data_IF_231722556849
#
_entry.id   IF_231722556849
#
_cell.length_a   1.000
_cell.length_b   1.000
_cell.length_c   1.000
_cell.angle_alpha   90.00
_cell.angle_beta   90.00
_cell.angle_gamma   90.00
#
_symmetry.space_group_name_H-M   'P 1'
#
loop_
_entity.id
_entity.type
_entity.pdbx_description
1 polymer ?
#
# COMPACT_ATOMS: atom_id res chain seq x y z
N UNK A 1 -0.73 -3.63 13.35
CA UNK A 1 -1.01 -4.59 14.15
C UNK A 1 0.53 -5.92 14.63
N UNK A 2 1.02 -6.57 13.41
CA UNK A 2 1.59 -7.45 13.26
C UNK A 2 3.29 -7.16 13.88
N UNK A 3 3.40 -5.85 13.24
CA UNK A 3 5.02 -5.03 13.55
C UNK A 3 5.79 -5.52 14.64
N UNK A 4 6.54 -6.30 15.48
CA UNK A 4 7.04 -6.66 16.03
C UNK A 4 6.42 -7.78 17.38
N UNK A 5 5.53 -8.86 16.87
CA UNK A 5 4.98 -9.46 17.04
C UNK A 5 5.65 -10.56 16.19
N UNK A 6 5.25 -10.60 14.94
CA UNK A 6 6.01 -11.81 13.85
C UNK A 6 7.18 -11.64 13.71
N UNK A 7 7.68 -12.99 13.08
CA UNK A 7 8.62 -12.82 12.47
C UNK A 7 8.73 -12.63 10.63
N UNK A 8 9.04 -11.35 10.56
CA UNK A 8 8.54 -10.77 9.12
C UNK A 8 9.56 -11.61 8.10
N UNK A 9 10.20 -12.36 8.36
CA UNK A 9 10.77 -13.03 7.29
C UNK A 9 10.26 -14.38 7.23
N UNK A 10 9.20 -14.59 7.71
CA UNK A 10 8.42 -16.41 7.76
C UNK A 10 7.01 -16.17 6.87
N UNK A 11 7.13 -16.19 6.20
CA UNK A 11 5.33 -15.92 5.38
C UNK A 11 4.51 -16.77 5.98
N UNK A 12 4.76 -18.17 7.11
CA UNK A 12 3.62 -18.76 7.70
C UNK A 12 3.75 -17.77 8.94
N UNK A 13 4.16 -17.66 9.97
CA UNK A 13 3.64 -16.58 10.81
C UNK A 13 2.83 -15.43 10.41
N UNK A 14 2.75 -14.63 9.48
CA UNK A 14 2.02 -13.93 8.55
C UNK A 14 0.76 -14.68 8.43
N UNK A 15 0.59 -16.18 7.86
CA UNK A 15 -0.20 -16.86 7.74
C UNK A 15 -1.18 -16.99 9.10
N UNK A 16 -0.34 -17.22 9.83
CA UNK A 16 -0.81 -17.78 11.33
C UNK A 16 -1.63 -16.83 11.89
N UNK A 17 -1.38 -15.77 11.57
CA UNK A 17 -2.17 -14.44 11.81
C UNK A 17 -3.55 -14.00 11.17
N UNK A 18 -3.52 -15.23 10.43
CA UNK A 18 -5.04 -14.51 9.02
C UNK A 18 -4.59 -14.19 8.77
N UNK A 19 -3.13 -13.56 7.83
CA UNK A 19 -2.82 -12.96 6.48
C UNK A 19 -3.52 -13.82 4.94
N UNK A 20 -3.28 -13.28 3.66
CA UNK A 20 -3.86 -13.95 3.24
C UNK A 20 -5.83 -14.53 3.02
N UNK A 21 -5.78 -14.43 4.12
CA UNK A 21 -6.97 -14.77 4.18
C UNK A 21 -8.68 -13.56 3.35
N UNK A 22 -7.55 -12.10 3.05
CA UNK A 22 -8.59 -10.90 2.64
C UNK A 22 -8.50 -11.10 1.07
N UNK A 23 -7.10 -11.96 0.63
CA UNK A 23 -7.06 -12.27 -0.87
C UNK A 23 -7.94 -13.26 -1.24
N UNK A 24 -8.18 -14.39 -0.44
CA UNK A 24 -8.43 -15.47 -0.85
C UNK A 24 -10.08 -15.31 -1.03
N UNK A 25 -10.99 -15.05 0.30
CA UNK A 25 -12.24 -14.15 0.15
C UNK A 25 -12.48 -13.55 -0.97
N UNK A 26 -11.82 -12.63 -1.27
CA UNK A 26 -11.85 -11.71 -2.42
C UNK A 26 -11.55 -12.49 -4.03
N UNK A 27 -10.96 -12.96 -3.67
CA UNK A 27 -10.86 -13.93 -5.35
C UNK A 27 -11.79 -14.48 -5.78
N UNK A 28 -12.28 -15.17 -4.53
CA UNK A 28 -13.58 -16.68 -4.87
C UNK A 28 -14.98 -16.45 -4.36
N UNK A 29 -15.59 -14.86 -3.87
CA UNK A 29 -16.37 -15.09 -3.15
C UNK A 29 -16.84 -13.39 -3.74
N UNK A 30 -16.17 -12.18 -4.03
CA UNK A 30 -16.43 -11.46 -4.39
C UNK A 30 -15.93 -10.89 -5.79
N UNK A 31 -16.56 -10.01 -6.63
CA UNK A 31 -15.70 -9.22 -7.74
C UNK A 31 -14.88 -8.41 -7.80
N UNK A 32 -14.33 -7.78 -8.60
CA UNK A 32 -13.69 -6.82 -8.48
C UNK A 32 -14.37 -5.36 -8.41
N UNK A 33 -15.71 -5.15 -8.22
CA UNK A 33 -16.31 -4.23 -7.89
C UNK A 33 -16.38 -4.15 -6.84
N UNK A 34 -16.74 -5.25 -5.95
CA UNK A 34 -16.88 -5.15 -4.46
C UNK A 34 -15.71 -5.22 -3.61
N UNK A 35 -14.68 -5.26 -4.33
CA UNK A 35 -13.33 -5.10 -4.01
C UNK A 35 -13.53 -3.31 -3.58
N UNK A 36 -13.56 -2.56 -4.99
CA UNK A 36 -13.73 -1.04 -4.50
C UNK A 36 -14.51 -0.58 -4.03
N UNK A 37 -15.74 -1.03 -3.61
CA UNK A 37 -16.87 -0.44 -2.93
C UNK A 37 -16.48 -0.60 -1.79
N UNK A 38 -15.46 -2.12 -0.90
CA UNK A 38 -15.67 -1.98 0.25
C UNK A 38 -14.69 -0.69 1.03
N UNK A 39 -13.73 -0.62 -0.49
CA UNK A 39 -12.83 0.53 -0.03
C UNK A 39 -13.25 1.54 0.08
N UNK A 40 -13.82 2.13 -0.89
CA UNK A 40 -14.97 2.99 -1.17
C UNK A 40 -15.43 3.46 0.06
N UNK A 41 -16.70 2.66 0.45
CA UNK A 41 -17.19 2.85 1.57
C UNK A 41 -16.57 2.96 3.20
N UNK A 42 -15.51 2.03 3.15
CA UNK A 42 -14.69 2.49 4.17
C UNK A 42 -13.99 4.06 4.87
N UNK A 43 -14.01 4.49 3.67
CA UNK A 43 -13.38 6.37 3.73
C UNK A 43 -11.98 6.32 3.55
N UNK A 44 -11.19 5.60 3.70
CA UNK A 44 -9.48 5.20 3.29
C UNK A 44 -9.43 6.27 2.60
N UNK A 45 -8.65 6.92 3.44
CA UNK A 45 -8.08 8.35 2.70
C UNK A 45 -6.48 7.89 2.45
N UNK A 46 -5.76 8.29 1.23
CA UNK A 46 -4.62 7.91 1.40
C UNK A 46 -3.45 8.14 2.44
N UNK A 47 -2.64 7.63 2.68
CA UNK A 47 -2.03 7.77 3.99
C UNK A 47 -0.44 8.49 3.31
N UNK A 48 -0.11 8.81 2.34
CA UNK A 48 1.33 9.38 1.65
C UNK A 48 0.88 11.09 1.92
N UNK A 49 -0.19 11.69 2.66
CA UNK A 49 0.36 12.92 2.88
C UNK A 49 -1.10 13.68 2.20
N UNK A 50 -1.44 13.40 0.70
CA UNK A 50 -2.29 14.22 0.36
C UNK A 50 -4.09 13.75 0.99
N UNK A 51 -4.58 12.84 1.51
CA UNK A 51 -5.80 12.49 2.04
C UNK A 51 -6.59 12.36 1.20
N UNK A 52 -6.57 12.17 -0.40
CA UNK A 52 -7.10 11.65 -1.69
C UNK A 52 -7.65 10.47 -1.18
N UNK A 53 -9.53 9.85 -1.70
CA UNK A 53 -10.20 8.80 -1.05
C UNK A 53 -9.71 7.87 -1.81
N UNK A 54 -9.01 6.56 -1.38
CA UNK A 54 -8.52 5.43 -1.80
C UNK A 54 -9.47 4.83 -3.00
N UNK A 55 -10.22 4.61 -2.64
CA UNK A 55 -11.55 3.63 -3.41
C UNK A 55 -12.24 4.55 -4.50
N UNK A 56 -12.63 6.17 -4.06
CA UNK A 56 -12.53 6.61 -5.54
C UNK A 56 -11.33 6.92 -6.53
N UNK A 57 -9.90 6.65 -6.13
CA UNK A 57 -9.14 6.89 -6.51
C UNK A 57 -8.89 4.99 -7.72
N UNK A 58 -8.84 4.02 -7.12
CA UNK A 58 -9.14 2.80 -7.71
C UNK A 58 -10.42 2.81 -8.87
N UNK A 59 -11.12 4.00 -8.69
CA UNK A 59 -12.45 3.29 -9.77
C UNK A 59 -11.91 4.08 -10.54
N UNK A 60 -11.58 4.81 -10.80
CA UNK A 60 -10.78 5.40 -11.79
C UNK A 60 -9.99 5.11 -12.88
N UNK A 61 -8.63 4.23 -12.35
CA UNK A 61 -8.32 3.42 -13.06
C UNK A 61 -9.01 1.58 -13.15
N UNK A 62 -9.52 1.48 -12.57
CA UNK A 62 -10.84 0.21 -13.19
C UNK A 62 -11.73 0.85 -14.42
N UNK A 63 -12.09 1.81 -14.56
CA UNK A 63 -12.71 2.34 -15.49
C UNK A 63 -11.96 2.44 -17.18
N UNK A 64 -10.67 2.52 -16.80
CA UNK A 64 -9.82 2.56 -18.00
C UNK A 64 -10.44 0.73 -18.62
N UNK A 65 -10.19 0.76 -20.15
CA UNK A 65 -10.39 -0.29 -20.77
C UNK A 65 -8.97 -0.71 -21.16
N UNK A 66 -7.69 -0.41 -21.44
CA UNK A 66 -7.06 -0.05 -21.72
C UNK A 66 -5.85 -1.44 -20.91
N UNK A 67 -4.73 -1.97 -21.34
CA UNK A 67 -4.50 -3.11 -20.70
C UNK A 67 -2.61 -3.19 -21.43
N UNK A 68 -1.76 -3.26 -20.27
CA UNK A 68 -1.76 -3.70 -18.93
C UNK A 68 -2.08 -2.67 -18.16
N UNK A 69 -2.51 -2.83 -16.58
CA UNK A 69 -3.03 -1.56 -15.80
C UNK A 69 -1.83 -2.06 -14.53
N UNK A 70 -1.25 -1.19 -14.20
CA UNK A 70 -0.22 -1.19 -13.18
C UNK A 70 -0.55 -0.74 -11.73
N UNK A 71 -0.22 -1.94 -10.77
CA UNK A 71 -0.20 -1.34 -9.36
C UNK A 71 0.72 -0.72 -9.07
N UNK A 72 1.31 0.74 -8.27
CA UNK A 72 2.56 1.06 -7.75
C UNK A 72 2.40 1.19 -6.15
N UNK A 73 3.55 0.04 -5.46
CA UNK A 73 3.21 1.19 -4.38
C UNK A 73 4.76 2.02 -4.12
N UNK A 74 4.07 3.36 -3.55
CA UNK A 74 5.17 4.66 -3.19
C UNK A 74 6.01 3.78 -1.45
N UNK A 75 6.94 3.43 -1.78
CA UNK A 75 7.80 3.36 -0.70
C UNK A 75 9.34 4.26 -0.55
N UNK A 76 8.58 5.72 -1.07
CA UNK A 76 9.64 6.63 -1.12
C UNK A 76 9.62 7.72 0.22
N UNK A 77 9.72 6.95 1.21
CA UNK A 77 9.90 7.61 2.43
C UNK A 77 10.39 8.82 2.68
N UNK A 78 10.62 9.38 1.96
CA UNK A 78 12.02 10.70 2.02
C UNK A 78 11.58 11.72 3.19
N UNK A 79 10.40 12.01 3.31
CA UNK A 79 9.97 13.27 3.95
C UNK A 79 10.93 13.17 5.79
N UNK A 80 11.48 14.60 5.65
CA UNK A 80 12.56 14.16 7.17
C UNK A 80 11.40 13.83 8.57
N UNK A 81 12.00 12.71 9.28
CA UNK A 81 10.97 12.55 10.28
C UNK A 81 9.77 11.57 10.29
N UNK A 82 9.99 10.95 9.04
CA UNK A 82 9.04 9.92 8.85
C UNK A 82 9.46 8.61 8.76
N UNK A 83 9.19 7.61 9.07
CA UNK A 83 9.93 6.25 8.84
C UNK A 83 8.35 4.97 9.57
N UNK A 84 7.37 5.25 9.59
CA UNK A 84 6.41 4.48 9.53
C UNK A 84 5.74 3.57 8.45
N UNK A 85 6.22 3.96 7.27
CA UNK A 85 6.07 2.69 5.81
C UNK A 85 7.87 1.98 6.03
N UNK A 86 8.97 2.52 6.60
CA UNK A 86 9.95 1.59 7.34
C UNK A 86 9.55 0.76 7.55
N UNK A 87 8.88 1.31 8.88
CA UNK A 87 8.37 -0.11 10.33
C UNK A 87 7.34 -1.52 9.23
N UNK A 88 6.60 -0.75 8.53
CA UNK A 88 5.73 -1.90 7.82
C UNK A 88 6.19 -2.84 6.72
N UNK A 89 7.22 -2.50 6.10
CA UNK A 89 8.06 -2.86 4.93
C UNK A 89 9.14 -4.05 5.83
N UNK A 90 9.37 -3.64 7.02
CA UNK A 90 10.44 -4.63 7.71
C UNK A 90 9.78 -5.04 8.12
N UNK A 91 8.57 -5.27 9.23
CA UNK A 91 7.95 -5.98 10.15
C UNK A 91 7.08 -6.32 9.66
N UNK A 92 5.97 -6.27 8.59
CA UNK A 92 4.88 -7.18 7.77
C UNK A 92 4.66 -6.85 6.58
N UNK A 93 6.19 -7.29 5.80
CA UNK A 93 5.95 -7.40 4.12
C UNK A 93 4.98 -7.62 3.39
N UNK A 94 4.53 -9.11 3.79
CA UNK A 94 3.27 -9.67 3.13
C UNK A 94 2.08 -9.02 3.47
N UNK A 95 1.53 -8.36 4.33
CA UNK A 95 0.61 -7.10 4.12
C UNK A 95 0.72 -5.87 3.39
N UNK A 96 1.39 -5.67 2.85
CA UNK A 96 1.53 -4.62 1.71
C UNK A 96 1.72 -6.04 0.21
N UNK A 97 2.18 -6.87 0.14
CA UNK A 97 2.24 -7.71 -0.79
C UNK A 97 0.65 -8.15 -1.10
N UNK A 98 -0.41 -8.23 -0.10
CA UNK A 98 -1.59 -8.57 0.21
C UNK A 98 -2.53 -7.47 -0.18
N UNK A 99 -2.18 -6.22 -0.07
CA UNK A 99 -2.87 -4.98 -0.36
C UNK A 99 -2.76 -4.72 -1.95
N UNK A 100 -1.41 -4.76 -2.37
CA UNK A 100 -1.18 -4.74 -3.74
C UNK A 100 -1.90 -5.27 -4.45
N UNK A 101 -2.00 -7.52 -4.48
CA UNK A 101 -2.97 -7.54 -5.30
C UNK A 101 -4.71 -7.33 -5.05
N UNK A 102 -5.03 -7.24 -3.51
CA UNK A 102 -6.63 -6.66 -3.76
C UNK A 102 -6.57 -5.53 -4.21
N UNK A 103 -5.71 -4.55 -4.62
CA UNK A 103 -5.63 -3.31 -5.44
C UNK A 103 -5.72 -3.76 -6.78
N UNK A 104 -5.12 -4.89 -7.44
CA UNK A 104 -5.09 -5.08 -8.81
C UNK A 104 -5.80 -5.81 -9.07
N UNK A 105 -6.23 -6.81 -7.84
CA UNK A 105 -7.57 -7.46 -8.50
C UNK A 105 -8.58 -6.32 -8.78
N UNK A 106 -9.35 -5.64 -8.09
CA UNK A 106 -10.22 -4.36 -7.75
C UNK A 106 -10.06 -3.33 -9.21
N UNK A 107 -9.04 -3.20 -9.16
CA UNK A 107 -8.56 -2.72 -10.95
C UNK A 107 -8.39 -3.21 -12.33
N UNK A 108 -8.14 -4.47 -12.26
CA UNK A 108 -7.87 -5.30 -13.26
C UNK A 108 -6.50 -5.06 -13.73
N UNK A 109 -5.37 -5.12 -12.52
CA UNK A 109 -4.41 -5.34 -13.08
C UNK A 109 -3.38 -6.36 -12.83
N UNK A 110 -2.29 -6.91 -13.62
CA UNK A 110 -1.67 -8.07 -13.56
C UNK A 110 0.16 -7.52 -12.84
N UNK A 111 0.47 -6.65 -12.96
CA UNK A 111 1.95 -6.34 -12.57
C UNK A 111 1.67 -5.04 -11.81
N UNK A 112 2.48 -5.46 -10.59
CA UNK A 112 2.67 -4.41 -9.67
C UNK A 112 4.30 -4.09 -9.29
N UNK A 113 4.33 -2.63 -9.14
CA UNK A 113 5.85 -2.12 -8.38
C UNK A 113 5.81 -1.93 -6.73
N UNK A 114 6.97 -2.28 -6.34
CA UNK A 114 6.82 -1.28 -5.14
C UNK A 114 8.71 -0.21 -5.47
N UNK A 115 7.95 1.25 -5.81
CA UNK A 115 9.04 1.89 -5.56
C UNK A 115 9.54 2.17 -4.13
N UNK A 116 10.81 2.16 -4.23
CA UNK A 116 11.70 1.80 -2.23
C UNK A 116 12.68 2.80 -3.00
N UNK A 117 13.30 3.62 -1.33
CA UNK A 117 14.26 4.43 -1.56
C UNK A 117 15.29 3.59 -1.58
N UNK A 118 16.83 3.97 -2.04
CA UNK A 118 17.78 3.47 -1.88
C UNK A 118 18.36 2.95 -0.67
N UNK A 119 17.71 3.96 0.07
CA UNK A 119 18.39 3.95 2.05
C UNK A 119 17.81 2.70 2.70
N UNK A 120 16.78 1.96 2.12
CA UNK A 120 16.30 0.85 3.18
C UNK A 120 16.55 -0.35 2.73
N UNK A 121 17.84 -0.36 3.04
CA UNK A 121 18.21 -1.97 2.33
C UNK A 121 17.86 -2.90 3.01
N UNK A 122 17.66 -3.10 4.39
CA UNK A 122 16.96 -4.32 5.03
C UNK A 122 14.99 -4.61 4.35
N UNK A 123 14.04 -3.37 4.24
CA UNK A 123 13.37 -2.96 3.78
C UNK A 123 13.30 -3.63 2.26
N UNK A 124 14.31 -3.50 1.51
CA UNK A 124 14.42 -3.86 0.20
C UNK A 124 14.74 -5.55 0.55
N UNK A 125 15.63 -6.31 1.28
CA UNK A 125 16.01 -7.45 1.49
C UNK A 125 14.60 -8.15 2.12
N UNK A 126 14.06 -7.56 2.71
CA UNK A 126 12.69 -8.54 3.50
C UNK A 126 11.45 -8.60 2.60
N UNK A 127 11.18 -7.59 1.64
CA UNK A 127 10.70 -7.62 0.56
C UNK A 127 10.92 -8.34 -0.50
N UNK A 128 11.92 -8.23 -0.92
CA UNK A 128 12.47 -9.10 -2.24
C UNK A 128 12.15 -11.12 -1.38
N UNK A 129 12.73 -11.10 0.23
CA UNK A 129 12.58 -12.72 0.60
C UNK A 129 10.73 -12.94 0.30
N UNK A 130 9.88 -11.81 0.95
CA UNK A 130 8.50 -11.90 1.08
C UNK A 130 8.22 -11.99 -0.41
N UNK A 131 8.54 -11.44 -1.71
CA UNK A 131 8.21 -11.63 -3.07
C UNK A 131 8.55 -13.44 -3.21
N UNK A 132 8.88 -13.81 -2.70
CA UNK A 132 9.76 -15.21 -3.67
C UNK A 132 9.18 -15.88 -2.62
N UNK A 133 8.91 -15.91 -1.04
CA UNK A 133 8.08 -16.64 -0.44
C UNK A 133 6.39 -16.85 -0.77
N UNK A 134 5.87 -15.72 -1.51
CA UNK A 134 4.69 -15.78 -2.00
C UNK A 134 4.35 -16.29 -3.12
N UNK A 135 5.14 -16.02 -4.14
CA UNK A 135 5.07 -16.56 -5.70
C UNK A 135 5.61 -18.26 -5.13
N UNK A 136 6.79 -18.45 -4.42
CA UNK A 136 6.51 -20.44 -3.94
C UNK A 136 5.09 -20.90 -3.59
N UNK A 137 4.73 -20.45 -2.83
CA UNK A 137 2.89 -20.76 -2.25
C UNK A 137 1.89 -20.03 -3.39
N UNK A 138 2.00 -20.04 -4.74
CA UNK A 138 1.31 -19.44 -5.57
C UNK A 138 0.23 -18.02 -4.68
N UNK A 139 0.42 -17.28 -3.99
CA UNK A 139 -0.37 -16.31 -3.22
C UNK A 139 0.06 -14.74 -3.82
N UNK A 140 1.49 -15.24 -5.04
CA UNK A 140 1.84 -13.99 -5.99
C UNK A 140 1.84 -15.02 -7.18
N UNK A 141 2.33 -13.94 -8.62
CA UNK A 141 2.62 -15.19 -10.08
C UNK A 141 1.22 -15.47 -11.05
N UNK A 142 1.13 -16.62 -10.92
CA UNK A 142 -0.09 -17.17 -11.99
C UNK A 142 -1.20 -17.92 -10.97
N UNK A 143 -2.42 -17.91 -11.51
CA UNK A 143 -3.60 -18.63 -10.85
C UNK A 143 -3.78 -18.67 -9.40
N UNK A 144 -3.29 -17.03 -8.89
CA UNK A 144 -3.64 -17.22 -7.27
C UNK A 144 -4.76 -17.83 -6.57
N UNK A 145 -4.48 -18.53 -6.17
CA UNK A 145 -5.82 -19.61 -5.05
C UNK A 145 -6.44 -20.53 -6.35
N UNK A 146 -5.77 -20.68 -7.25
CA UNK A 146 -5.89 -21.51 -8.41
C UNK A 146 -7.74 -20.94 -9.35
N UNK A 147 -7.14 -19.50 -9.27
CA UNK A 147 -8.30 -18.82 -9.54
C UNK A 147 -7.90 -17.87 -11.19
N UNK A 148 -8.36 -17.40 -11.80
CA UNK A 148 -7.71 -17.00 -13.23
C UNK A 148 -6.99 -15.67 -12.97
N UNK A 149 -6.70 -15.37 -11.67
CA UNK A 149 -6.19 -14.08 -11.16
C UNK A 149 -4.53 -14.03 -11.08
N UNK A 150 -3.93 -13.39 -12.48
CA UNK A 150 -2.54 -13.15 -11.93
C UNK A 150 -2.50 -11.92 -11.48
N UNK A 151 -0.75 -11.97 -10.75
CA UNK A 151 -0.34 -10.68 -10.04
C UNK A 151 1.09 -11.09 -9.89
N UNK A 152 2.10 -10.17 -10.70
CA UNK A 152 3.41 -10.17 -10.53
C UNK A 152 3.67 -9.07 -9.62
N UNK A 153 5.02 -9.04 -8.66
CA UNK A 153 5.08 -7.75 -8.55
C UNK A 153 7.03 -7.57 -8.53
N UNK A 154 7.34 -6.56 -8.47
CA UNK A 154 8.98 -6.22 -8.98
C UNK A 154 9.32 -4.92 -7.84
N UNK A 155 10.22 -5.27 -7.71
CA UNK A 155 11.23 -3.67 -7.11
C UNK A 155 12.11 -2.83 -7.95
N UNK A 156 11.87 -1.71 -7.47
CA UNK A 156 12.43 -0.70 -8.14
C UNK A 156 13.07 0.14 -7.28
N UNK A 157 14.32 0.12 -6.81
CA UNK A 157 14.99 0.80 -5.78
C UNK A 157 15.13 1.94 -6.70
N UNK A 158 15.36 3.55 -5.83
CA UNK A 158 15.46 4.92 -6.21
C UNK A 158 16.51 5.26 -5.92
N UNK A 159 17.12 6.62 -6.56
CA UNK A 159 18.39 6.64 -6.45
C UNK A 159 18.75 8.21 -5.38
N UNK A 160 17.66 8.26 -4.15
CA UNK A 160 17.87 9.39 -2.93
C UNK A 160 17.42 10.45 -3.28
N UNK A 161 16.63 10.80 -3.73
CA UNK A 161 16.17 11.90 -4.15
C UNK A 161 14.26 12.12 -4.19
N UNK A 162 14.36 13.12 -2.50
CA UNK A 162 13.13 13.37 -2.22
C UNK A 162 11.99 13.50 -2.77
N UNK A 163 12.02 14.19 -3.82
CA UNK A 163 11.13 14.72 -5.08
C UNK A 163 10.93 13.29 -5.62
N UNK A 164 11.42 12.25 -5.79
CA UNK A 164 10.53 10.99 -6.63
C UNK A 164 9.69 10.45 -5.30
N UNK A 165 9.26 10.81 -3.95
CA UNK A 165 8.43 10.74 -3.59
C UNK A 165 6.44 11.36 -4.04
N UNK A 166 6.81 12.16 -4.99
CA UNK A 166 5.40 12.73 -5.16
C UNK A 166 5.45 11.99 -6.57
N UNK A 167 3.95 11.63 -6.86
CA UNK A 167 3.50 10.48 -7.72
C UNK A 167 3.81 10.76 -9.07
N UNK A 168 4.20 11.40 -9.82
CA UNK A 168 4.28 11.64 -11.58
C UNK A 168 5.94 11.74 -11.15
N UNK A 169 6.64 12.45 -10.70
CA UNK A 169 8.44 12.32 -10.39
C UNK A 169 8.78 10.93 -10.14
N UNK A 170 7.98 10.22 -9.49
CA UNK A 170 8.44 8.50 -9.10
C UNK A 170 8.19 8.00 -10.63
N UNK A 171 7.03 8.24 -11.25
CA UNK A 171 7.11 7.39 -12.69
C UNK A 171 7.75 7.85 -13.23
N UNK A 172 8.37 8.87 -13.76
CA UNK A 172 9.59 9.53 -14.21
C UNK A 172 10.35 8.94 -13.67
N UNK A 173 11.14 8.60 -12.42
CA UNK A 173 12.25 8.18 -12.10
C UNK A 173 12.08 6.21 -12.44
N UNK A 174 10.78 5.76 -12.63
CA UNK A 174 10.29 4.45 -12.71
C UNK A 174 11.02 4.48 -14.09
N UNK A 175 10.52 4.88 -15.17
CA UNK A 175 10.88 4.70 -16.46
C UNK A 175 12.30 5.48 -16.81
N UNK A 176 13.18 6.04 -15.78
CA UNK A 176 14.69 6.20 -16.59
C UNK A 176 14.56 7.50 -16.57
N UNK A 177 13.45 8.31 -16.70
CA UNK A 177 14.02 9.73 -16.85
C UNK A 177 14.47 10.41 -15.39
N UNK A 178 14.68 11.61 -15.57
CA UNK A 178 14.85 12.57 -14.58
C UNK A 178 13.62 12.69 -13.48
N UNK A 179 13.69 12.67 -12.01
CA UNK A 179 12.54 12.67 -11.36
C UNK A 179 11.93 13.97 -11.36
N UNK A 180 11.26 14.60 -12.28
CA UNK A 180 10.72 15.95 -12.40
C UNK A 180 9.39 15.52 -12.55
N UNK A 181 8.79 15.98 -11.82
CA UNK A 181 7.01 15.79 -11.84
C UNK A 181 6.30 16.03 -13.60
N UNK A 182 5.14 15.47 -13.43
CA UNK A 182 4.42 15.71 -14.91
C UNK A 182 3.41 16.50 -14.99
N UNK A 183 3.22 16.75 -15.74
CA UNK A 183 1.96 18.05 -16.28
C UNK A 183 0.98 17.42 -15.48
N UNK A 184 -0.21 17.57 -15.10
CA UNK A 184 -1.75 16.70 -14.84
C UNK A 184 -2.79 18.34 -15.28
N UNK A 185 -3.83 17.85 -16.07
CA UNK A 185 -3.65 16.72 -16.85
C UNK A 185 -2.48 16.04 -18.00
N UNK A 186 -2.53 14.41 -18.19
CA UNK A 186 -3.60 13.68 -17.36
C UNK A 186 -3.16 12.90 -16.31
N UNK A 187 -4.26 12.54 -15.77
CA UNK A 187 -3.59 12.18 -14.28
C UNK A 187 -3.22 10.58 -14.22
N UNK A 188 -2.53 9.94 -13.33
CA UNK A 188 -1.91 8.84 -13.80
C UNK A 188 -3.28 6.99 -13.75
N UNK A 189 -4.10 7.44 -12.97
CA UNK A 189 -5.14 6.44 -13.29
C UNK A 189 -5.72 6.12 -15.09
N UNK A 190 -5.23 7.50 -15.58
CA UNK A 190 -5.85 7.34 -17.24
C UNK A 190 -4.70 7.30 -18.01
N UNK A 191 -3.13 7.86 -17.60
CA UNK A 191 -2.03 7.58 -18.19
C UNK A 191 -1.20 7.64 -17.57
N UNK A 192 -0.31 6.78 -16.58
CA UNK A 192 0.63 6.92 -15.86
C UNK A 192 1.78 6.08 -16.13
N UNK A 193 2.77 5.06 -15.88
CA UNK A 193 3.38 4.17 -15.75
C UNK A 193 3.23 3.66 -16.99
N UNK A 194 4.86 4.25 -18.43
CA UNK A 194 4.47 3.71 -19.22
C UNK A 194 2.78 4.20 -20.40
N UNK A 195 3.12 5.38 -20.27
CA UNK A 195 1.66 5.66 -20.87
C UNK A 195 0.46 4.57 -20.32
N UNK A 196 0.48 3.98 -19.64
CA UNK A 196 -0.86 3.16 -19.37
C UNK A 196 -1.56 3.05 -18.18
N UNK A 197 -2.77 2.51 -17.99
CA UNK A 197 -3.52 2.99 -16.64
C UNK A 197 -3.21 2.26 -15.22
N UNK A 198 -2.36 3.38 -14.39
CA UNK A 198 -1.52 2.98 -13.12
C UNK A 198 -2.35 3.65 -12.05
N UNK A 199 -2.66 2.78 -10.98
CA UNK A 199 -2.97 3.03 -9.62
C UNK A 199 -1.34 3.12 -8.43
N UNK A 200 -1.23 4.26 -7.86
CA UNK A 200 -0.39 4.17 -7.35
C UNK A 200 -0.57 4.88 -6.01
N UNK A 201 -0.27 3.97 -4.92
CA UNK A 201 -0.33 4.15 -3.52
C UNK A 201 0.85 4.26 -2.12
N UNK A 202 0.61 4.76 -1.49
CA UNK A 202 1.39 4.57 -0.08
C UNK A 202 1.41 3.20 0.43
N UNK A 203 2.43 2.72 1.22
CA UNK A 203 3.22 1.48 1.70
C UNK A 203 1.54 1.73 2.91
N UNK A 204 1.65 2.72 4.06
CA UNK A 204 0.65 2.65 4.97
C UNK A 204 -1.54 2.28 4.26
N UNK A 205 -1.08 2.94 3.13
CA UNK A 205 -2.69 2.99 2.65
C UNK A 205 -2.68 1.52 1.90
N UNK A 206 -2.19 0.89 1.39
CA UNK A 206 -2.24 -0.79 0.96
C UNK A 206 -1.84 -1.80 1.87
N UNK A 207 -1.45 -1.34 3.18
CA UNK A 207 -1.26 -2.19 4.40
C UNK A 207 -2.54 -2.04 5.24
N UNK A 208 -3.50 -1.13 4.85
CA UNK A 208 -4.99 -1.07 5.71
C UNK A 208 -6.11 -1.62 4.65
N UNK A 209 -5.57 -2.22 3.56
CA UNK A 209 -6.49 -2.98 2.41
C UNK A 209 -7.10 -4.12 3.06
N UNK A 210 -6.18 -4.94 3.80
CA UNK A 210 -6.74 -6.17 4.04
C UNK A 210 -7.42 -6.37 5.11
N UNK A 211 -7.18 -5.73 6.41
CA UNK A 211 -8.21 -5.67 7.49
C UNK A 211 -9.55 -5.26 7.17
N UNK A 212 -9.63 -4.03 6.20
CA UNK A 212 -10.80 -3.59 5.41
C UNK A 212 -11.50 -4.32 4.83
N UNK A 213 -10.82 -5.11 4.05
CA UNK A 213 -11.63 -6.28 3.67
C UNK A 213 -12.03 -7.20 4.03
N UNK A 214 -11.64 -7.96 5.22
CA UNK A 214 -12.23 -8.79 6.04
C UNK A 214 -13.05 -8.24 7.14
N UNK A 215 -13.10 -7.33 7.47
CA UNK A 215 -14.01 -7.02 8.57
C UNK A 215 -14.78 -6.20 7.81
N UNK A 216 -14.70 -5.34 6.74
CA UNK A 216 -15.74 -4.77 6.24
C UNK A 216 -15.44 -2.79 6.37
N UNK A 217 -16.21 -2.37 5.70
CA UNK A 217 -16.13 -0.51 5.61
C UNK A 217 -16.43 0.01 7.10
N UNK A 218 -17.59 -0.60 7.59
CA UNK A 218 -18.25 -0.15 8.91
C UNK A 218 -17.24 -0.66 10.21
N UNK A 219 -16.36 -1.89 10.22
CA UNK A 219 -15.09 -1.68 11.19
C UNK A 219 -14.36 -1.35 10.74
N UNK A 220 -13.69 -0.42 10.03
CA UNK A 220 -13.17 0.38 9.63
C UNK A 220 -13.70 2.05 10.44
N UNK A 221 -14.61 2.32 10.23
CA UNK A 221 -15.36 3.30 10.40
C UNK A 221 -15.58 3.69 11.77
N UNK A 222 -15.19 2.47 12.41
CA UNK A 222 -15.72 2.45 14.15
C UNK A 222 -14.37 3.40 14.64
N UNK A 223 -12.96 3.30 13.85
CA UNK A 223 -12.32 4.15 13.85
C UNK A 223 -12.08 5.71 13.66
N UNK A 224 -11.34 6.57 14.01
CA UNK A 224 -11.23 7.63 13.70
C UNK A 224 -12.90 8.36 13.78
N UNK A 225 -12.67 10.13 13.41
CA UNK A 225 -13.51 11.04 12.91
C UNK A 225 -14.15 10.31 11.68
N UNK A 226 -15.75 10.82 11.90
CA UNK A 226 -16.95 10.96 10.61
C UNK A 226 -15.75 11.35 9.01
N UNK A 227 -14.81 12.27 8.91
CA UNK A 227 -14.66 13.21 7.75
C UNK A 227 -13.17 11.78 7.85
N UNK A 228 -12.23 11.80 8.76
CA UNK A 228 -11.12 10.90 8.54
C UNK A 228 -11.60 9.55 8.95
N UNK A 229 -11.43 8.88 8.45
CA UNK A 229 -11.92 7.18 9.42
C UNK A 229 -10.41 6.21 9.27
N UNK A 230 -10.78 5.59 10.40
CA UNK A 230 -9.51 4.37 10.46
C UNK A 230 -8.20 4.86 11.35
N UNK A 231 -7.32 4.30 11.65
CA UNK A 231 -6.23 4.32 12.27
C UNK A 231 -4.86 5.19 11.53
N UNK A 232 -4.24 5.70 11.85
CA UNK A 232 -2.85 6.49 11.30
C UNK A 232 -1.94 5.96 12.57
N UNK A 233 -0.62 5.39 11.65
CA UNK A 233 0.63 5.69 12.52
C UNK A 233 1.41 6.93 12.41
N UNK A 234 1.62 7.29 13.69
CA UNK A 234 2.31 8.74 13.77
C UNK A 234 3.56 8.37 14.33
N UNK A 235 4.71 9.41 13.79
CA UNK A 235 6.14 8.85 13.80
C UNK A 235 6.06 10.36 14.97
N UNK A 236 6.64 10.19 16.08
CA UNK A 236 7.36 10.97 17.23
C UNK A 236 8.76 11.51 17.63
N UNK A 237 9.13 12.03 17.22
CA UNK A 237 10.70 12.52 17.17
C UNK A 237 11.17 14.33 18.17
N UNK A 238 12.11 13.73 18.40
CA UNK A 238 12.69 15.30 18.79
C UNK A 238 12.89 15.19 20.58
N UNK A 239 12.70 16.63 21.04
CA UNK A 239 13.16 16.54 22.74
C UNK A 239 11.57 16.24 23.42
N UNK A 240 11.57 14.53 23.31
CA UNK A 240 10.21 13.43 24.09
C UNK A 240 10.73 12.74 24.98
N UNK A 241 10.31 12.20 25.93
CA UNK A 241 10.67 11.11 26.65
C UNK A 241 10.31 9.80 25.93
N UNK A 242 9.72 9.41 25.50
CA UNK A 242 9.23 8.50 24.59
C UNK A 242 9.33 8.51 23.05
N UNK A 243 10.32 9.07 22.12
CA UNK A 243 10.39 8.85 20.81
C UNK A 243 9.85 7.15 20.18
N UNK A 244 9.39 7.69 18.81
CA UNK A 244 9.01 6.31 18.56
C UNK A 244 7.90 6.21 17.73
N UNK A 245 7.36 5.32 17.20
CA UNK A 245 5.70 4.89 16.42
C UNK A 245 4.52 4.65 17.35
N UNK A 246 4.02 5.48 17.34
CA UNK A 246 2.04 5.23 17.61
C UNK A 246 1.30 4.75 16.34
N UNK A 247 0.32 3.93 16.49
CA UNK A 247 -1.00 3.91 16.02
C UNK A 247 -1.88 3.83 16.63
N UNK A 248 -2.74 5.02 15.80
CA UNK A 248 -3.61 5.72 16.92
C UNK A 248 -4.94 6.22 15.75
N UNK A 249 -5.98 6.37 16.63
CA UNK A 249 -7.36 6.15 15.37
C UNK A 249 -7.52 7.78 15.00
N UNK A 250 -7.42 8.60 14.18
CA UNK A 250 -7.42 9.18 13.42
C UNK A 250 -7.84 11.11 14.16
N UNK A 251 -7.76 11.81 14.36
CA UNK A 251 -8.74 12.77 15.18
C UNK A 251 -8.14 12.79 16.72
N UNK A 252 -7.37 11.77 17.34
CA UNK A 252 -6.60 11.96 18.28
C UNK A 252 -5.92 13.51 18.28
N UNK A 253 -5.56 13.95 19.69
CA UNK A 253 -4.90 15.60 19.63
C UNK A 253 -3.34 15.47 19.93
N UNK A 254 -3.10 16.36 19.18
CA UNK A 254 -1.40 16.62 19.23
C UNK A 254 -0.80 16.18 20.91
N UNK A 255 -1.90 16.89 21.92
CA UNK A 255 -1.62 16.97 23.08
C UNK A 255 -1.53 15.52 24.00
N UNK A 256 -2.23 14.44 23.46
CA UNK A 256 -2.61 13.09 23.98
C UNK A 256 -1.56 12.28 23.69
N UNK A 257 -0.56 12.59 21.98
CA UNK A 257 0.23 12.19 21.72
C UNK A 257 1.65 12.26 22.51
N UNK A 258 1.71 13.64 22.62
CA UNK A 258 2.89 13.99 23.77
C UNK A 258 2.73 13.51 25.22
N UNK A 259 1.61 13.36 25.29
CA UNK A 259 1.63 13.98 26.93
C UNK A 259 1.05 12.54 27.69
N UNK A 260 0.32 11.88 26.78
CA UNK A 260 -0.62 10.41 27.65
C UNK A 260 0.59 9.41 26.99
#
# INVERSE_FOLDING_TARGET
DNCGRINPEEIEEYIGTGGYQALGIALKEKKPEDIIKIVKDSGLKGRGGAGFPTGLKWSFAAQEKESPKYVICNGDEGEPGTFKDRLIMEGDPHKILEGMALCAYGIGANIGYIYIRGEYQLSIQRLEKAIKEAEKLVLLGKNIFDTDFDFEVKIKIGAGSYVCGEETALLNSMEGFRGEPRLKPPFPAKSGFLSKPTNLNNVETLANIPPIILNGAEWFRKFGTEDSPGTKVYTILGHINRPGLIEVPMGITLREIVYD
#
